data_IF_930106182279
#
_entry.id   IF_930106182279
#
_cell.length_a   1.000
_cell.length_b   1.000
_cell.length_c   1.000
_cell.angle_alpha   90.00
_cell.angle_beta   90.00
_cell.angle_gamma   90.00
#
_symmetry.space_group_name_H-M   'P 1'
#
loop_
_entity.id
_entity.type
_entity.pdbx_description
1 polymer ?
#
# COMPACT_ATOMS: atom_id res chain seq x y z
N UNK A 1 -13.97 19.82 21.58
CA UNK A 1 -13.79 18.67 19.86
C UNK A 1 -14.54 17.58 19.83
N UNK A 2 -16.10 17.25 19.45
CA UNK A 2 -16.30 15.99 19.19
C UNK A 2 -15.47 15.30 18.03
N UNK A 3 -15.03 14.24 18.61
CA UNK A 3 -13.87 13.13 18.03
C UNK A 3 -15.02 12.39 16.93
N UNK A 4 -14.91 13.30 15.30
CA UNK A 4 -15.62 12.37 14.37
C UNK A 4 -14.92 10.78 14.27
N UNK A 5 -15.99 9.70 14.42
CA UNK A 5 -15.48 8.62 14.41
C UNK A 5 -14.84 8.26 13.02
N UNK A 6 -14.15 8.06 12.86
CA UNK A 6 -13.46 7.29 11.21
C UNK A 6 -13.95 6.64 10.90
N UNK A 7 -14.68 6.41 9.91
CA UNK A 7 -15.08 5.66 9.18
C UNK A 7 -14.27 4.26 8.99
N UNK A 8 -14.93 3.32 9.37
CA UNK A 8 -14.61 1.81 9.37
C UNK A 8 -14.35 0.96 7.92
N UNK A 9 -13.85 0.89 7.46
CA UNK A 9 -13.92 0.67 6.25
C UNK A 9 -13.52 -0.94 6.40
N UNK A 10 -14.36 -1.99 6.09
CA UNK A 10 -14.04 -3.66 6.13
C UNK A 10 -14.58 -4.42 5.34
N UNK A 11 -14.07 -5.36 4.86
CA UNK A 11 -14.73 -6.46 3.85
C UNK A 11 -14.16 -7.36 3.90
N UNK A 12 -14.77 -8.78 3.64
CA UNK A 12 -14.15 -10.15 3.78
C UNK A 12 -13.34 -10.48 4.90
N UNK A 13 -13.77 -9.68 5.97
CA UNK A 13 -13.01 -9.99 7.28
C UNK A 13 -11.59 -8.82 7.56
N UNK A 14 -11.19 -8.50 6.34
CA UNK A 14 -10.15 -7.00 6.78
C UNK A 14 -11.01 -5.76 7.14
N UNK A 15 -10.11 -5.03 8.18
CA UNK A 15 -9.88 -3.67 8.32
C UNK A 15 -8.99 -2.47 7.51
N UNK A 16 -9.35 -2.14 6.80
CA UNK A 16 -8.47 -0.73 6.12
C UNK A 16 -8.59 0.36 6.23
N UNK A 17 -7.44 1.05 6.40
CA UNK A 17 -7.28 2.27 7.00
C UNK A 17 -8.08 3.62 6.41
N UNK A 18 -7.97 3.19 4.90
CA UNK A 18 -8.54 4.15 4.08
C UNK A 18 -9.65 3.38 3.46
N UNK A 19 -10.49 4.68 2.11
CA UNK A 19 -11.39 3.99 1.44
C UNK A 19 -10.61 3.51 0.37
N UNK A 20 -9.01 4.53 0.11
CA UNK A 20 -8.29 3.65 -1.15
C UNK A 20 -7.87 2.24 -1.04
N UNK A 21 -7.08 1.93 0.42
CA UNK A 21 -6.77 0.86 0.41
C UNK A 21 -7.90 -0.45 -0.01
N UNK A 22 -9.17 0.21 0.99
CA UNK A 22 -10.21 -1.03 0.47
C UNK A 22 -10.51 -0.79 -1.17
N UNK A 23 -10.70 0.04 -1.53
CA UNK A 23 -10.74 0.02 -3.17
C UNK A 23 -10.06 -0.77 -4.12
N UNK A 24 -8.48 -0.63 -3.61
CA UNK A 24 -7.21 -1.64 -4.03
C UNK A 24 -7.31 -2.98 -3.70
N UNK A 25 -7.44 -3.34 -2.57
CA UNK A 25 -8.09 -4.46 -1.97
C UNK A 25 -9.17 -5.40 -2.62
N UNK A 26 -10.27 -4.84 -3.23
CA UNK A 26 -10.96 -5.06 -4.47
C UNK A 26 -10.42 -4.91 -5.79
N UNK A 27 -9.09 -4.76 -6.13
CA UNK A 27 -8.73 -4.46 -7.26
C UNK A 27 -8.16 -6.19 -7.45
N UNK A 28 -7.03 -6.34 -6.00
CA UNK A 28 -6.68 -7.58 -5.93
C UNK A 28 -7.28 -8.92 -6.30
N UNK A 29 -8.62 -8.85 -5.11
CA UNK A 29 -9.29 -9.73 -5.43
C UNK A 29 -9.93 -10.20 -6.98
N UNK A 30 -10.32 -8.75 -7.72
CA UNK A 30 -10.88 -9.90 -8.71
C UNK A 30 -9.62 -9.36 -9.88
N UNK A 31 -8.58 -9.09 -9.75
CA UNK A 31 -7.42 -9.16 -10.53
C UNK A 31 -7.08 -10.57 -10.45
N UNK A 32 -7.14 -11.42 -9.07
CA UNK A 32 -6.77 -12.61 -8.55
C UNK A 32 -7.42 -14.17 -9.17
N UNK A 33 -8.75 -13.79 -8.98
CA UNK A 33 -9.64 -14.56 -9.85
C UNK A 33 -9.82 -13.91 -11.19
N UNK A 34 -8.87 -13.54 -12.18
CA UNK A 34 -8.54 -13.51 -13.66
C UNK A 34 -7.54 -13.72 -13.81
N UNK A 35 -6.65 -14.50 -12.71
CA UNK A 35 -5.29 -14.72 -13.03
C UNK A 35 -4.37 -13.96 -13.03
N UNK A 36 -4.15 -12.69 -12.78
CA UNK A 36 -3.45 -12.00 -13.02
C UNK A 36 -2.71 -11.57 -11.93
N UNK A 37 -2.84 -11.75 -10.45
CA UNK A 37 -2.31 -11.60 -9.52
C UNK A 37 -2.38 -13.40 -9.28
N UNK A 38 -1.74 -13.96 -8.60
CA UNK A 38 -1.33 -15.22 -7.94
C UNK A 38 -1.70 -15.53 -6.36
N UNK A 39 -0.91 -14.67 -5.58
CA UNK A 39 -1.14 -14.65 -4.21
C UNK A 39 -1.01 -12.87 -4.22
N UNK A 40 -1.51 -13.06 -2.78
CA UNK A 40 -1.16 -11.36 -2.23
C UNK A 40 -1.38 -11.67 -0.28
N UNK A 41 -0.87 -10.80 0.14
CA UNK A 41 -1.26 -10.25 1.25
C UNK A 41 -1.45 -8.87 1.50
N UNK A 42 -1.99 -8.61 3.02
CA UNK A 42 -2.44 -7.55 3.52
C UNK A 42 -1.47 -7.14 4.53
N UNK A 43 -0.98 -6.18 5.09
CA UNK A 43 -0.24 -5.75 6.07
C UNK A 43 0.96 -6.70 5.94
N UNK A 44 1.94 -7.15 5.03
CA UNK A 44 2.91 -8.47 4.99
C UNK A 44 3.86 -7.85 6.48
N UNK A 45 5.47 -8.46 6.36
CA UNK A 45 5.78 -8.22 7.66
C UNK A 45 6.60 -7.10 7.50
N UNK A 46 6.78 -6.75 8.78
CA UNK A 46 7.38 -5.38 9.31
C UNK A 46 8.45 -5.17 8.94
N UNK A 47 9.34 -4.43 8.44
CA UNK A 47 10.90 -4.45 7.73
C UNK A 47 11.76 -3.17 8.89
N UNK A 48 12.18 -3.87 9.67
CA UNK A 48 13.72 -2.65 10.61
C UNK A 48 14.45 -2.31 9.61
N UNK A 49 14.77 -0.55 9.33
CA UNK A 49 15.23 -0.18 8.78
C UNK A 49 16.51 0.52 9.49
N UNK A 50 16.33 1.06 10.33
CA UNK A 50 17.43 1.03 11.76
C UNK A 50 16.69 0.67 13.57
N UNK A 51 17.54 0.14 13.80
CA UNK A 51 16.99 -0.30 15.81
C UNK A 51 17.45 0.88 16.24
N UNK A 52 16.43 0.80 17.40
CA UNK A 52 16.58 2.37 18.34
C UNK A 52 17.90 2.04 19.14
N UNK A 53 18.27 3.49 19.33
CA UNK A 53 19.52 3.66 19.83
C UNK A 53 19.91 4.27 21.19
N UNK A 54 19.69 4.00 22.59
CA UNK A 54 19.71 4.37 23.81
C UNK A 54 21.09 4.74 23.95
N UNK A 55 21.13 5.67 25.11
CA UNK A 55 22.31 5.74 26.08
C UNK A 55 22.09 5.81 27.40
N UNK A 56 22.83 5.35 28.02
CA UNK A 56 22.87 5.79 29.75
C UNK A 56 23.24 6.75 30.24
N UNK A 57 22.32 7.49 31.53
CA UNK A 57 23.27 9.03 32.20
C UNK A 57 23.17 8.21 33.56
N UNK A 58 23.98 8.63 33.85
CA UNK A 58 24.41 8.78 35.59
C UNK A 58 23.83 10.05 36.54
N UNK A 59 22.80 9.91 36.86
CA UNK A 59 22.17 11.32 37.40
C UNK A 59 22.62 10.73 39.27
N UNK A 60 23.57 11.83 39.70
CA UNK A 60 23.71 11.68 40.86
C UNK A 60 22.39 12.39 41.72
N UNK A 61 21.85 12.23 42.61
CA UNK A 61 20.93 12.14 43.13
C UNK A 61 21.59 13.09 44.92
N UNK A 62 21.04 13.97 45.35
CA UNK A 62 21.55 14.24 46.84
C UNK A 62 22.15 13.44 47.64
N UNK A 63 21.24 12.32 47.73
CA UNK A 63 21.89 10.78 48.30
C UNK A 63 22.30 9.57 47.99
N UNK A 64 22.17 9.48 46.31
CA UNK A 64 22.43 8.09 45.58
C UNK A 64 22.65 8.81 44.48
N UNK A 65 23.37 7.76 43.84
CA UNK A 65 23.01 7.77 42.10
C UNK A 65 22.36 6.97 41.55
N UNK A 66 21.72 7.25 40.62
CA UNK A 66 21.20 6.19 39.43
C UNK A 66 21.25 6.71 38.69
N UNK A 67 21.30 5.23 37.69
CA UNK A 67 21.26 5.00 36.02
C UNK A 67 19.62 5.38 35.67
N UNK A 68 20.12 6.17 34.38
CA UNK A 68 18.60 6.25 34.11
C UNK A 68 19.04 6.07 31.87
N UNK A 69 17.84 4.94 31.41
CA UNK A 69 18.25 4.67 30.11
C UNK A 69 17.54 6.24 29.45
N UNK A 70 18.10 6.77 28.29
CA UNK A 70 17.60 7.36 27.45
C UNK A 70 17.53 6.90 26.24
N UNK A 71 16.09 7.44 25.41
CA UNK A 71 16.17 6.96 23.67
C UNK A 71 17.07 8.52 23.05
N UNK A 72 18.36 8.29 22.58
CA UNK A 72 19.27 8.67 21.90
C UNK A 72 18.56 8.42 20.05
N UNK A 73 18.19 7.55 19.24
CA UNK A 73 17.45 7.77 18.18
C UNK A 73 16.14 6.69 18.40
N UNK A 74 15.19 7.48 18.15
CA UNK A 74 13.85 6.31 17.69
C UNK A 74 14.63 5.14 16.39
N UNK A 75 13.72 3.74 16.73
CA UNK A 75 14.01 2.65 15.86
C UNK A 75 13.07 3.66 14.53
N UNK A 76 13.48 3.17 13.67
CA UNK A 76 12.79 3.14 11.86
C UNK A 76 12.32 1.52 11.60
N UNK A 77 11.03 1.18 11.18
CA UNK A 77 10.61 0.25 10.55
C UNK A 77 9.72 0.77 9.81
N UNK A 78 9.33 0.07 8.65
CA UNK A 78 8.15 0.21 7.69
C UNK A 78 7.24 -1.22 7.02
N UNK A 79 6.24 -0.96 7.24
CA UNK A 79 4.92 -1.72 6.82
C UNK A 79 4.63 -1.50 5.54
N UNK A 80 4.77 -2.06 4.17
CA UNK A 80 3.73 -1.79 3.15
C UNK A 80 2.31 -1.90 3.68
N UNK A 81 1.65 -1.32 2.61
CA UNK A 81 0.26 -1.89 3.06
C UNK A 81 0.00 -3.52 1.74
N UNK A 82 0.65 -3.79 0.79
CA UNK A 82 0.07 -4.93 0.05
C UNK A 82 1.23 -5.63 -0.52
N UNK A 83 1.49 -7.09 -0.50
CA UNK A 83 2.29 -7.38 -1.35
C UNK A 83 1.77 -8.01 -2.25
N UNK A 84 1.73 -8.45 -3.36
CA UNK A 84 0.89 -8.60 -4.99
C UNK A 84 2.31 -10.41 -5.38
N UNK A 85 1.73 -11.20 -5.96
CA UNK A 85 2.68 -12.20 -6.93
C UNK A 85 2.61 -12.17 -8.32
N UNK A 86 3.05 -11.82 -9.34
CA UNK A 86 2.66 -11.39 -10.37
C UNK A 86 2.86 -12.68 -11.63
N UNK A 87 2.88 -13.68 -10.98
CA UNK A 87 3.01 -15.06 -11.58
C UNK A 87 1.89 -15.62 -12.40
N UNK A 88 0.90 -15.06 -11.85
CA UNK A 88 -0.60 -16.05 -13.01
C UNK A 88 -0.35 -15.70 -14.03
N UNK A 89 -1.24 -16.55 -15.13
CA UNK A 89 -1.55 -16.76 -16.66
C UNK A 89 -1.49 -15.41 -16.91
N UNK A 90 -2.17 -14.53 -16.85
CA UNK A 90 -2.74 -13.37 -17.24
C UNK A 90 -1.55 -12.42 -16.70
N UNK A 91 -0.91 -12.15 -15.47
CA UNK A 91 0.25 -11.32 -15.11
C UNK A 91 0.79 -10.27 -15.49
N UNK A 92 0.80 -10.81 -17.24
CA UNK A 92 2.08 -9.81 -18.06
C UNK A 92 0.72 -8.47 -18.55
N UNK A 93 -0.61 -8.60 -18.32
CA UNK A 93 -1.31 -7.45 -18.22
C UNK A 93 -0.94 -6.39 -17.51
N UNK A 94 -0.83 -7.11 -16.13
CA UNK A 94 -0.61 -6.07 -14.85
C UNK A 94 0.99 -5.37 -15.13
N UNK A 95 2.13 -6.31 -15.44
CA UNK A 95 3.59 -6.02 -15.43
C UNK A 95 4.31 -4.57 -16.11
N UNK A 96 3.53 -4.08 -16.85
CA UNK A 96 3.82 -2.85 -17.56
C UNK A 96 3.42 -1.29 -16.44
N UNK A 97 2.58 -1.41 -15.55
CA UNK A 97 2.27 -0.88 -14.73
C UNK A 97 3.38 -0.99 -13.58
N UNK A 98 4.01 -1.55 -13.30
CA UNK A 98 4.97 -1.54 -11.90
C UNK A 98 6.86 -1.58 -12.89
N UNK A 99 7.28 -0.80 -11.90
CA UNK A 99 9.12 -0.50 -12.27
C UNK A 99 10.04 -1.66 -11.43
N UNK A 100 9.52 -3.18 -11.81
CA UNK A 100 10.30 -4.14 -11.55
C UNK A 100 10.19 -5.11 -12.36
N UNK A 101 11.33 -6.09 -12.51
CA UNK A 101 11.52 -7.08 -13.35
C UNK A 101 11.34 -8.30 -12.13
N UNK A 102 11.03 -8.39 -10.84
CA UNK A 102 10.06 -9.29 -10.20
C UNK A 102 9.60 -9.74 -9.94
N UNK A 103 8.90 -10.60 -9.59
CA UNK A 103 7.36 -11.25 -9.62
C UNK A 103 6.74 -10.94 -8.46
N UNK A 104 7.41 -10.37 -7.24
CA UNK A 104 6.72 -10.14 -5.72
C UNK A 104 7.39 -8.60 -5.99
N UNK A 105 5.85 -7.88 -6.29
CA UNK A 105 5.71 -6.60 -5.93
C UNK A 105 5.37 -5.88 -4.23
N UNK A 106 6.08 -5.17 -3.73
CA UNK A 106 5.40 -4.27 -2.66
C UNK A 106 5.00 -3.15 -3.39
N UNK A 107 3.69 -2.73 -2.15
CA UNK A 107 2.43 -1.69 -2.62
C UNK A 107 2.61 -1.13 -1.39
N UNK A 108 2.37 0.46 -1.37
CA UNK A 108 1.79 1.58 -0.74
C UNK A 108 0.68 2.37 -1.31
N UNK A 109 -0.43 1.92 -1.15
CA UNK A 109 -1.90 2.76 -1.25
C UNK A 109 -1.56 3.88 -0.56
N UNK A 110 -1.36 5.41 -1.36
CA UNK A 110 -1.44 6.64 -1.60
C UNK A 110 -2.51 7.40 -1.87
N UNK A 111 -3.25 8.45 -0.49
CA UNK A 111 -4.83 9.38 -1.12
C UNK A 111 -4.02 10.12 -2.12
N UNK A 112 -4.91 10.27 -3.19
CA UNK A 112 -4.38 12.07 -3.99
C UNK A 112 -4.14 13.01 -3.78
N UNK A 113 -4.11 13.70 -2.19
CA UNK A 113 -3.61 14.84 -1.87
C UNK A 113 -2.85 14.28 -0.74
N UNK A 114 -2.07 14.67 -0.09
CA UNK A 114 -0.64 14.86 0.80
C UNK A 114 -1.03 16.60 1.81
N UNK A 115 -1.46 16.02 2.55
CA UNK A 115 -2.06 17.53 3.48
C UNK A 115 -1.23 17.72 4.11
N UNK A 116 0.27 16.70 4.61
CA UNK A 116 0.68 16.51 5.86
C UNK A 116 1.98 16.45 5.52
N UNK A 117 2.83 16.69 4.22
CA UNK A 117 4.35 16.08 4.26
C UNK A 117 4.71 14.04 3.64
N UNK A 118 3.45 13.67 4.16
CA UNK A 118 3.65 12.20 4.30
C UNK A 118 4.38 11.91 2.95
N UNK A 119 4.22 12.21 1.70
CA UNK A 119 5.15 12.21 0.67
C UNK A 119 6.62 11.89 0.68
N UNK A 120 7.16 13.24 1.45
CA UNK A 120 8.05 12.98 1.02
C UNK A 120 8.51 11.95 2.63
N UNK A 121 7.82 11.67 3.51
CA UNK A 121 8.54 10.61 4.14
C UNK A 121 8.68 9.31 3.72
N UNK A 122 7.40 9.11 2.73
CA UNK A 122 7.49 7.64 2.02
C UNK A 122 8.46 7.77 1.20
N UNK A 123 9.04 8.31 0.15
CA UNK A 123 10.13 8.88 -0.37
C UNK A 123 11.50 8.73 0.19
N UNK A 124 11.44 9.23 1.12
CA UNK A 124 12.76 8.85 2.31
C UNK A 124 12.69 7.29 2.44
N UNK A 125 11.61 6.73 3.13
CA UNK A 125 11.62 5.30 3.25
C UNK A 125 11.71 4.36 2.18
N UNK A 126 11.12 4.73 1.09
CA UNK A 126 11.72 3.88 0.11
C UNK A 126 12.99 3.72 -0.13
N UNK A 127 13.35 5.23 -0.51
CA UNK A 127 14.70 4.76 -0.64
C UNK A 127 15.85 3.88 0.24
N UNK A 128 15.39 4.16 1.31
CA UNK A 128 16.08 3.65 2.61
C UNK A 128 16.46 2.04 2.39
N UNK A 129 14.86 1.85 2.07
CA UNK A 129 14.55 0.24 2.38
C UNK A 129 15.25 -0.47 1.27
N UNK A 130 14.93 0.19 -0.35
CA UNK A 130 16.12 0.05 -1.46
C UNK A 130 17.50 -0.27 -1.24
N UNK A 131 17.74 1.10 -0.43
CA UNK A 131 19.35 0.89 -0.09
C UNK A 131 19.98 -0.39 0.41
N UNK A 132 19.06 -0.81 1.57
CA UNK A 132 19.36 -1.90 2.84
C UNK A 132 18.80 -2.95 2.73
N UNK A 133 17.76 -3.17 1.76
CA UNK A 133 16.85 -4.28 1.97
C UNK A 133 17.02 -4.47 0.02
N UNK A 134 17.12 -4.04 -0.86
CA UNK A 134 16.93 -3.98 -2.07
C UNK A 134 15.46 -4.22 -2.46
N UNK A 135 14.94 -3.89 -1.93
CA UNK A 135 13.42 -3.59 -2.06
C UNK A 135 13.02 -2.41 -2.42
N UNK A 136 11.91 -2.53 -3.76
CA UNK A 136 11.60 -1.43 -4.27
C UNK A 136 9.69 -1.19 -3.86
N UNK A 137 9.30 -0.46 -3.08
CA UNK A 137 7.76 -0.30 -2.89
C UNK A 137 7.22 0.69 -3.74
N UNK A 138 6.28 -0.06 -4.32
CA UNK A 138 5.72 0.76 -5.66
C UNK A 138 4.71 1.92 -4.64
N UNK A 139 4.65 3.11 -4.76
CA UNK A 139 3.50 4.07 -4.28
C UNK A 139 2.03 4.04 -5.44
N UNK A 140 1.00 3.68 -5.12
CA UNK A 140 0.28 3.53 -5.84
C UNK A 140 -0.66 4.34 -5.56
N UNK A 141 -1.22 5.61 -6.22
CA UNK A 141 -2.27 6.58 -5.94
C UNK A 141 -3.48 5.84 -7.03
N UNK A 142 -4.62 5.13 -6.38
CA UNK A 142 -5.48 4.40 -6.75
C UNK A 142 -6.17 4.85 -7.55
N UNK A 143 -6.88 5.59 -8.21
CA UNK A 143 -7.34 6.58 -9.08
C UNK A 143 -6.67 6.43 -10.26
N UNK A 144 -5.38 7.20 -10.78
CA UNK A 144 -4.51 6.80 -11.57
C UNK A 144 -4.04 5.47 -11.57
N UNK A 145 -4.03 4.73 -10.56
CA UNK A 145 -3.56 3.18 -11.04
C UNK A 145 -4.53 2.59 -11.98
N UNK A 146 -6.30 2.82 -11.45
CA UNK A 146 -7.40 1.63 -12.43
C UNK A 146 -7.77 2.97 -13.69
N UNK A 147 -7.27 4.38 -14.02
CA UNK A 147 -7.01 4.61 -15.26
C UNK A 147 -6.01 3.58 -15.82
N UNK A 148 -5.32 3.44 -15.46
CA UNK A 148 -3.87 2.74 -16.41
C UNK A 148 -4.69 1.32 -16.73
N UNK A 149 -5.32 0.54 -15.85
CA UNK A 149 -5.68 -0.98 -15.78
C UNK A 149 -7.47 -0.89 -15.91
N UNK A 150 -8.20 -1.32 -14.65
CA UNK A 150 -9.54 -0.97 -14.45
C UNK A 150 -9.67 -0.49 -13.26
N UNK A 151 -11.11 -0.27 -13.30
CA UNK A 151 -11.30 -0.60 -11.72
C UNK A 151 -12.81 -1.32 -11.41
N UNK A 152 -12.22 -2.47 -9.72
CA UNK A 152 -13.11 -3.31 -9.88
C UNK A 152 -14.89 -2.57 -9.55
N UNK A 153 -15.88 -4.07 -10.10
CA UNK A 153 -17.30 -3.82 -9.36
C UNK A 153 -17.26 -3.39 -8.25
N UNK A 154 -17.17 -3.37 -7.11
CA UNK A 154 -17.22 -3.14 -5.88
C UNK A 154 -16.52 -1.87 -5.59
N UNK A 155 -15.64 -1.12 -6.08
CA UNK A 155 -15.24 -0.21 -5.95
C UNK A 155 -15.95 1.08 -7.25
N UNK A 156 -16.09 0.30 -8.08
CA UNK A 156 -17.14 1.23 -9.13
C UNK A 156 -18.00 2.15 -8.78
N UNK A 157 -18.89 1.20 -7.88
CA UNK A 157 -20.45 1.52 -7.36
C UNK A 157 -20.74 2.02 -6.07
N UNK A 158 -21.34 3.30 -5.88
CA UNK A 158 -21.86 4.09 -4.91
C UNK A 158 -23.06 2.50 -3.75
N UNK A 159 -23.44 2.73 -2.72
CA UNK A 159 -24.39 2.08 -2.49
C UNK A 159 -25.87 2.05 -2.87
N UNK A 160 -25.96 3.39 -3.42
CA UNK A 160 -27.28 3.36 -4.06
C UNK A 160 -27.00 2.77 -5.64
N UNK A 161 -26.14 2.46 -6.34
CA UNK A 161 -26.09 1.67 -7.87
C UNK A 161 -26.05 2.66 -8.32
N UNK A 162 -25.34 4.09 -7.99
CA UNK A 162 -25.28 4.87 -8.77
C UNK A 162 -23.25 4.78 -8.72
N UNK A 163 -22.76 4.94 -10.19
CA UNK A 163 -21.63 5.18 -10.52
C UNK A 163 -20.69 6.37 -9.56
N UNK A 164 -19.60 6.08 -9.19
CA UNK A 164 -18.68 6.74 -8.09
C UNK A 164 -18.29 7.82 -9.37
N UNK A 165 -18.19 8.86 -8.82
CA UNK A 165 -17.60 9.63 -9.75
C UNK A 165 -15.89 9.82 -10.56
N UNK A 166 -15.59 9.34 -9.37
CA UNK A 166 -13.93 9.11 -8.95
C UNK A 166 -13.51 8.36 -10.22
N UNK A 167 -14.40 7.36 -10.23
CA UNK A 167 -14.25 6.11 -11.51
C UNK A 167 -15.12 6.19 -12.27
N UNK A 168 -15.70 7.24 -13.20
CA UNK A 168 -16.63 7.26 -14.13
C UNK A 168 -16.40 7.19 -15.09
N UNK A 169 -14.68 7.44 -15.66
CA UNK A 169 -14.42 7.52 -16.66
C UNK A 169 -12.64 6.05 -17.45
N UNK A 170 -13.00 5.37 -15.58
CA UNK A 170 -12.26 4.24 -15.28
C UNK A 170 -13.12 3.12 -16.80
N UNK A 171 -12.11 2.68 -16.82
CA UNK A 171 -12.74 1.07 -18.05
C UNK A 171 -12.93 -0.59 -17.05
N UNK A 172 -13.69 -1.00 -16.96
CA UNK A 172 -14.10 -1.85 -16.47
C UNK A 172 -13.44 -3.51 -16.51
N UNK A 173 -13.31 -4.44 -15.49
CA UNK A 173 -12.35 -5.22 -15.99
C UNK A 173 -12.38 -6.15 -17.01
N UNK A 174 -14.10 -6.48 -17.99
CA UNK A 174 -14.31 -6.97 -18.93
C UNK A 174 -13.60 -6.22 -20.28
N UNK A 175 -13.76 -4.57 -20.04
CA UNK A 175 -13.04 -4.23 -21.07
C UNK A 175 -11.80 -4.48 -21.30
N UNK A 176 -11.09 -4.25 -20.20
CA UNK A 176 -9.87 -4.20 -20.39
C UNK A 176 -9.14 -5.63 -20.39
N UNK A 177 -10.04 -6.91 -19.81
CA UNK A 177 -9.44 -8.28 -20.53
C UNK A 177 -9.97 -8.37 -22.32
N UNK A 178 -11.13 -7.83 -22.68
CA UNK A 178 -11.01 -7.49 -24.13
C UNK A 178 -9.72 -6.80 -24.96
N UNK A 179 -9.63 -5.71 -24.40
CA UNK A 179 -8.56 -5.00 -24.87
C UNK A 179 -7.51 -5.71 -25.26
N UNK A 180 -6.72 -6.11 -24.05
CA UNK A 180 -5.59 -6.68 -24.20
C UNK A 180 -5.43 -8.38 -25.23
N UNK A 181 -7.01 -8.78 -25.16
CA UNK A 181 -7.01 -10.50 -26.45
C UNK A 181 -6.59 -9.31 -27.46
N UNK A 182 -6.81 -8.09 -27.96
CA UNK A 182 -6.55 -8.30 -29.12
C UNK A 182 -5.50 -7.43 -29.30
N UNK A 183 -4.50 -7.75 -28.70
CA UNK A 183 -3.05 -7.40 -28.42
C UNK A 183 -1.81 -8.55 -28.27
N UNK A 184 -2.52 -10.00 -28.80
CA UNK A 184 -2.11 -11.03 -28.51
C UNK A 184 -0.75 -10.68 -29.94
N UNK A 185 0.66 -10.91 -29.25
CA UNK A 185 1.50 -10.36 -30.57
C UNK A 185 2.14 -12.25 -30.10
#
# INVERSE_FOLDING_TARGET
>A
MEDKKKAVYAVDGFRFDSRDELDFYCFIAEAAESGMISAWSYHPQTIELAPKVTYTEEIRLKTKSKTVEHVLLNGCSYTPDFTILLTGPRSWMLRPNFRTDKDLIWIDVKGSFSIHNDDVKFSLLQKWLYQRKKIYVHKIIVRKFFEAVFVPKRAAWNHNGTRRAAYAHCRMRQDFLAEKRGLNF
#
